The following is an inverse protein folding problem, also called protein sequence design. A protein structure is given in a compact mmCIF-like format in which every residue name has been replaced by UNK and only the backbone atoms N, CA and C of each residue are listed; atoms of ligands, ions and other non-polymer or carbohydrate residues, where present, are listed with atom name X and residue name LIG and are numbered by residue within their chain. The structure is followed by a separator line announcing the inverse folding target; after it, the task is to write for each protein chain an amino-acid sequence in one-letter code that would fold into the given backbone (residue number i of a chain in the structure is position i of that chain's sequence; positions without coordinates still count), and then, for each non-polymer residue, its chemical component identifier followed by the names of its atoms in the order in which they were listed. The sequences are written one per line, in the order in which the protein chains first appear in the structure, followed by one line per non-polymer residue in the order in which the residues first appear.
data_IF_331693455189
#
_entry.id   IF_331693455189
#
_cell.length_a   1.000
_cell.length_b   1.000
_cell.length_c   1.000
_cell.angle_alpha   90.00
_cell.angle_beta   90.00
_cell.angle_gamma   90.00
#
_symmetry.space_group_name_H-M   'P 1'
#
loop_
_entity.id
_entity.type
_entity.pdbx_description
1 polymer ?
#
# COMPACT_ATOMS: atom_id res chain seq x y z
N UNK A 1 -2.71 -4.80 -21.14
CA UNK A 1 -2.47 -4.73 -19.99
C UNK A 1 -1.21 -5.56 -19.95
N UNK A 2 -0.11 -5.05 -19.00
CA UNK A 2 0.96 -5.76 -18.80
C UNK A 2 0.75 -7.21 -17.85
N UNK A 3 1.01 -7.99 -18.41
CA UNK A 3 1.21 -9.63 -17.09
C UNK A 3 1.38 -8.98 -16.03
N UNK A 4 0.67 -9.74 -14.75
CA UNK A 4 1.31 -9.49 -13.54
C UNK A 4 1.84 -9.86 -12.54
N UNK A 5 2.99 -9.25 -12.18
CA UNK A 5 4.00 -10.24 -11.11
C UNK A 5 3.74 -10.23 -10.14
N UNK A 6 3.68 -11.80 -9.77
CA UNK A 6 3.30 -12.54 -8.94
C UNK A 6 4.56 -12.71 -8.23
N UNK A 7 5.17 -12.54 -6.74
CA UNK A 7 5.83 -13.73 -6.20
C UNK A 7 5.19 -14.15 -5.17
N UNK A 8 5.51 -15.41 -5.29
CA UNK A 8 4.78 -16.62 -4.26
C UNK A 8 5.93 -16.61 -3.43
N UNK A 9 5.56 -16.56 -1.36
CA UNK A 9 6.33 -16.77 -0.28
C UNK A 9 6.01 -18.52 -0.32
N UNK A 10 5.42 -19.55 -1.07
CA UNK A 10 5.06 -20.81 0.01
C UNK A 10 5.12 -21.74 -1.37
N UNK A 11 5.64 -22.92 -1.46
CA UNK A 11 5.19 -23.82 -2.16
C UNK A 11 3.77 -24.17 -2.58
N UNK A 12 2.89 -24.35 -1.65
CA UNK A 12 1.56 -24.51 -1.77
C UNK A 12 0.98 -23.17 -2.70
N UNK A 13 1.54 -22.32 -2.55
CA UNK A 13 0.59 -21.04 -3.21
C UNK A 13 0.98 -21.05 -4.81
N UNK A 14 2.39 -21.84 -4.87
CA UNK A 14 3.48 -21.78 -5.81
C UNK A 14 2.47 -22.74 -6.96
N UNK A 15 2.56 -23.72 -6.12
CA UNK A 15 1.37 -25.44 -6.76
C UNK A 15 -0.02 -24.91 -7.56
N UNK A 16 -0.45 -23.96 -6.81
CA UNK A 16 -2.02 -23.32 -6.45
C UNK A 16 -1.54 -22.24 -8.01
N UNK A 17 -0.84 -21.53 -8.15
CA UNK A 17 -0.08 -20.24 -9.02
C UNK A 17 -0.26 -21.32 -10.62
N UNK A 18 0.68 -22.60 -10.54
CA UNK A 18 0.59 -23.25 -11.16
C UNK A 18 -0.34 -24.29 -12.13
N UNK A 19 -1.44 -24.37 -11.52
CA UNK A 19 -2.08 -25.36 -11.20
C UNK A 19 -3.62 -24.63 -11.98
N UNK A 20 -3.51 -23.26 -11.60
CA UNK A 20 -4.58 -21.94 -12.67
C UNK A 20 -3.97 -22.28 -13.51
N UNK A 21 -2.85 -21.83 -14.46
CA UNK A 21 -2.43 -21.77 -15.80
C UNK A 21 -1.56 -20.51 -15.66
N UNK A 22 -1.10 -20.13 -14.27
CA UNK A 22 -0.84 -18.65 -14.38
C UNK A 22 0.93 -18.65 -14.26
N UNK A 23 1.71 -19.56 -14.44
CA UNK A 23 3.12 -19.70 -13.94
C UNK A 23 4.04 -18.38 -14.36
N UNK A 24 3.75 -18.47 -15.92
CA UNK A 24 3.94 -17.21 -16.72
C UNK A 24 4.29 -15.99 -15.95
N UNK A 25 3.45 -15.96 -14.97
CA UNK A 25 2.92 -14.61 -14.07
C UNK A 25 4.30 -14.47 -13.18
N UNK A 26 4.88 -15.43 -12.77
CA UNK A 26 5.62 -15.47 -11.69
C UNK A 26 7.01 -14.91 -11.74
N UNK A 27 7.26 -13.94 -11.21
CA UNK A 27 8.56 -13.28 -11.03
C UNK A 27 9.45 -13.60 -9.31
N UNK A 28 9.30 -13.92 -8.67
CA UNK A 28 9.73 -14.26 -7.62
C UNK A 28 9.28 -16.19 -7.30
N UNK A 29 9.98 -16.63 -6.51
CA UNK A 29 9.81 -17.96 -5.27
C UNK A 29 10.63 -18.07 -4.34
N UNK A 30 10.19 -19.13 -3.61
CA UNK A 30 11.01 -19.68 -2.18
C UNK A 30 11.85 -20.54 -2.82
N UNK A 31 13.21 -20.72 -2.46
CA UNK A 31 14.16 -22.14 -2.63
C UNK A 31 13.58 -23.61 -2.74
N UNK A 32 12.52 -23.50 -1.90
CA UNK A 32 11.43 -24.53 -1.99
C UNK A 32 10.52 -24.92 -2.96
N UNK A 33 10.37 -23.61 -3.95
CA UNK A 33 9.26 -24.36 -4.60
C UNK A 33 9.69 -24.70 -6.22
N UNK A 34 9.17 -25.82 -6.70
CA UNK A 34 10.13 -26.78 -7.77
C UNK A 34 8.96 -26.37 -9.22
N UNK A 35 9.53 -25.87 -9.73
CA UNK A 35 8.98 -25.01 -10.77
C UNK A 35 9.60 -25.77 -12.38
N UNK A 36 10.91 -26.71 -11.95
CA UNK A 36 11.48 -27.39 -13.23
C UNK A 36 11.42 -27.73 -14.31
N UNK A 37 9.85 -28.57 -14.14
CA UNK A 37 8.70 -29.17 -14.58
C UNK A 37 7.70 -28.25 -15.39
N UNK A 38 8.21 -26.68 -15.39
CA UNK A 38 6.87 -25.47 -15.72
C UNK A 38 7.91 -24.78 -16.92
N UNK A 39 8.02 -25.27 -18.54
CA UNK A 39 8.54 -23.90 -19.20
C UNK A 39 7.82 -22.82 -19.46
N UNK A 40 6.94 -22.86 -19.09
CA UNK A 40 6.28 -21.56 -19.22
C UNK A 40 6.72 -20.71 -17.73
N UNK A 41 7.10 -21.20 -16.66
CA UNK A 41 7.63 -20.26 -15.59
C UNK A 41 8.12 -19.01 -15.13
N UNK A 42 7.89 -18.08 -15.05
CA UNK A 42 8.08 -16.82 -15.56
C UNK A 42 7.99 -15.98 -16.80
N UNK A 43 7.74 -16.59 -17.88
CA UNK A 43 8.30 -16.36 -19.37
C UNK A 43 7.36 -14.84 -19.66
N UNK A 44 5.77 -14.74 -18.77
CA UNK A 44 5.53 -13.24 -19.33
C UNK A 44 6.44 -12.18 -18.59
N UNK A 45 7.65 -11.99 -18.27
CA UNK A 45 8.46 -11.05 -17.61
C UNK A 45 9.97 -11.38 -18.25
N UNK A 46 10.25 -12.26 -19.69
CA UNK A 46 11.35 -12.13 -20.00
C UNK A 46 12.24 -12.89 -19.57
N UNK A 47 12.00 -13.50 -17.99
CA UNK A 47 12.83 -14.73 -17.78
C UNK A 47 12.71 -16.56 -18.36
N UNK A 48 13.55 -16.89 -17.94
CA UNK A 48 13.47 -18.44 -18.28
C UNK A 48 13.21 -19.56 -17.04
N UNK A 49 13.15 -18.18 -16.01
CA UNK A 49 12.67 -18.75 -14.35
C UNK A 49 12.39 -17.85 -13.59
N UNK A 50 11.69 -18.41 -12.66
CA UNK A 50 11.27 -17.21 -11.27
C UNK A 50 12.60 -16.92 -10.80
N UNK A 51 12.88 -15.33 -10.12
CA UNK A 51 13.88 -15.47 -9.09
C UNK A 51 13.46 -16.33 -8.01
N UNK A 52 14.75 -16.88 -7.52
CA UNK A 52 14.57 -17.49 -6.05
C UNK A 52 14.90 -16.31 -5.04
N UNK A 53 13.69 -16.09 -4.09
CA UNK A 53 13.54 -14.86 -2.87
C UNK A 53 14.00 -15.68 -1.54
N UNK A 54 14.94 -16.16 -1.50
CA UNK A 54 15.38 -17.12 0.06
C UNK A 54 14.49 -18.15 0.07
N UNK A 55 14.29 -18.52 1.56
CA UNK A 55 13.70 -19.51 2.10
C UNK A 55 12.10 -19.55 2.23
N UNK A 56 11.65 -20.81 2.77
CA UNK A 56 10.39 -21.02 2.92
C UNK A 56 9.49 -19.92 4.44
N UNK A 57 11.09 -20.32 5.15
CA UNK A 57 10.42 -19.47 6.54
C UNK A 57 11.44 -18.09 6.33
N UNK A 58 12.05 -17.60 5.61
CA UNK A 58 13.33 -16.67 5.57
C UNK A 58 13.35 -16.11 4.29
N UNK A 59 12.37 -15.62 3.65
CA UNK A 59 12.79 -14.85 1.83
C UNK A 59 13.16 -13.58 2.46
N UNK A 60 14.18 -13.25 1.78
CA UNK A 60 14.59 -12.26 1.42
C UNK A 60 13.66 -11.24 0.98
N UNK A 61 13.36 -9.93 2.02
CA UNK A 61 12.65 -8.87 1.52
C UNK A 61 12.98 -8.04 0.66
N UNK A 62 13.94 -7.76 0.43
CA UNK A 62 15.06 -6.98 -0.21
C UNK A 62 14.99 -7.16 -1.54
N UNK A 63 14.94 -8.54 -1.65
CA UNK A 63 15.00 -9.23 -2.79
C UNK A 63 13.10 -9.09 -3.64
N UNK A 64 12.20 -9.19 -2.91
CA UNK A 64 11.18 -9.34 -3.29
C UNK A 64 11.01 -7.57 -3.46
N UNK A 65 11.13 -6.71 -2.80
CA UNK A 65 11.05 -5.52 -3.43
C UNK A 65 11.40 -5.10 -4.48
N UNK A 66 12.69 -5.59 -5.28
CA UNK A 66 13.78 -5.51 -6.20
C UNK A 66 12.99 -5.92 -7.40
N UNK A 67 11.66 -6.66 -6.74
CA UNK A 67 11.16 -7.57 -7.87
C UNK A 67 9.98 -7.02 -8.64
N UNK A 68 9.23 -6.05 -7.71
CA UNK A 68 8.29 -4.86 -8.21
C UNK A 68 7.04 -5.91 -8.48
N UNK A 69 6.90 -6.65 -7.35
CA UNK A 69 5.53 -7.61 -7.45
C UNK A 69 4.03 -6.80 -7.33
N UNK A 70 3.07 -6.75 -8.48
CA UNK A 70 1.74 -6.71 -7.84
C UNK A 70 0.93 -7.38 -6.54
N UNK A 71 1.40 -8.49 -6.17
CA UNK A 71 1.29 -9.76 -5.81
C UNK A 71 1.93 -10.61 -5.14
N UNK A 72 2.06 -10.38 -3.68
CA UNK A 72 2.67 -11.35 -2.99
C UNK A 72 2.11 -12.64 -2.38
N UNK A 73 2.19 -13.57 -2.72
CA UNK A 73 1.05 -14.42 -2.15
C UNK A 73 1.96 -15.52 -0.55
N UNK A 74 1.56 -15.44 0.25
CA UNK A 74 1.67 -15.78 1.30
C UNK A 74 1.16 -16.64 2.10
N UNK A 75 1.39 -17.50 3.39
CA UNK A 75 1.18 -18.56 3.93
C UNK A 75 1.08 -18.61 5.62
N UNK A 76 -0.16 -18.64 5.95
CA UNK A 76 -0.40 -17.91 7.12
C UNK A 76 0.48 -18.28 8.66
N UNK A 77 0.85 -20.07 8.80
CA UNK A 77 1.05 -20.67 9.97
C UNK A 77 2.68 -20.37 10.48
N UNK A 78 3.41 -19.87 9.26
CA UNK A 78 4.58 -19.67 9.01
C UNK A 78 4.61 -18.23 9.01
N UNK A 79 4.46 -17.43 8.66
CA UNK A 79 4.90 -15.71 8.51
C UNK A 79 3.88 -14.69 9.92
N UNK A 80 3.53 -16.01 11.29
CA UNK A 80 2.91 -15.58 12.26
C UNK A 80 4.11 -14.04 12.47
N UNK A 81 5.33 -14.44 12.85
CA UNK A 81 5.61 -13.49 13.27
C UNK A 81 5.76 -11.97 12.49
N UNK A 82 5.87 -11.89 11.26
CA UNK A 82 5.51 -11.27 10.44
C UNK A 82 3.90 -10.13 10.53
N UNK A 83 3.56 -11.31 10.53
CA UNK A 83 1.43 -11.00 10.97
C UNK A 83 1.77 -10.18 12.31
N UNK A 84 2.64 -10.89 13.12
CA UNK A 84 2.56 -10.24 14.59
C UNK A 84 2.94 -8.85 14.75
N UNK A 85 4.34 -8.83 13.27
CA UNK A 85 4.99 -7.27 13.85
C UNK A 85 3.97 -6.51 12.95
N UNK A 86 3.59 -6.51 12.22
CA UNK A 86 2.74 -6.01 11.20
C UNK A 86 0.90 -5.07 12.40
N UNK A 87 0.58 -5.75 13.21
CA UNK A 87 -0.29 -5.84 14.06
C UNK A 87 0.37 -4.82 15.17
N UNK A 88 1.28 -5.14 16.02
CA UNK A 88 2.10 -4.65 17.35
C UNK A 88 2.60 -3.14 16.62
N UNK A 89 2.71 -2.66 14.83
CA UNK A 89 3.39 -1.59 14.41
C UNK A 89 1.62 -1.02 14.46
N UNK A 90 0.84 -1.46 13.97
CA UNK A 90 -0.83 -0.74 14.30
C UNK A 90 -1.29 -0.21 15.13
N UNK A 91 -1.10 -1.24 15.94
CA UNK A 91 -1.40 -1.06 17.83
C UNK A 91 -0.61 0.25 18.23
N UNK A 92 0.52 0.11 17.82
CA UNK A 92 1.20 1.29 18.33
C UNK A 92 0.65 2.66 18.10
N UNK A 93 0.36 2.71 16.39
CA UNK A 93 0.03 3.80 15.67
C UNK A 93 -1.47 3.96 16.77
N UNK A 94 -2.11 3.33 16.53
CA UNK A 94 -3.72 3.12 17.38
C UNK A 94 -4.09 4.23 18.28
N UNK A 95 -2.76 3.53 19.30
CA UNK A 95 -2.12 4.19 20.87
C UNK A 95 -1.94 5.62 20.82
N UNK A 96 -1.22 5.50 19.57
CA UNK A 96 -0.17 7.36 19.45
C UNK A 96 -1.93 8.34 19.27
N UNK A 97 -2.77 7.46 18.71
CA UNK A 97 -3.70 8.63 18.14
C UNK A 97 -5.02 8.35 18.78
N UNK A 98 -5.49 7.17 19.44
CA UNK A 98 -6.45 6.95 20.36
C UNK A 98 -7.38 8.24 20.95
N UNK A 99 -7.28 9.25 21.85
CA UNK A 99 -7.35 10.11 21.99
C UNK A 99 -7.28 11.45 21.39
N UNK A 100 -6.93 11.40 20.22
CA UNK A 100 -6.71 12.71 18.95
C UNK A 100 -8.28 12.49 18.60
N UNK A 101 -8.57 14.25 17.88
CA UNK A 101 -9.22 14.90 16.83
C UNK A 101 -9.17 14.09 15.93
N UNK A 102 -9.87 13.71 14.98
CA UNK A 102 -10.03 12.83 13.57
C UNK A 102 -10.12 13.09 12.71
N UNK A 103 -8.55 14.07 11.76
CA UNK A 103 -9.20 14.56 10.96
C UNK A 103 -9.87 13.90 9.67
N UNK A 104 -10.15 14.75 8.50
CA UNK A 104 -10.63 14.13 7.76
C UNK A 104 -9.47 14.02 6.33
N UNK A 105 -9.10 12.72 5.87
CA UNK A 105 -8.20 12.77 4.36
C UNK A 105 -9.27 12.73 2.96
N UNK A 106 -8.98 13.90 2.17
CA UNK A 106 -9.29 13.20 0.81
C UNK A 106 -7.74 12.09 0.09
N UNK A 107 -7.82 10.92 0.00
CA UNK A 107 -7.24 10.30 -0.63
C UNK A 107 -7.08 10.29 -2.30
N UNK A 108 -6.61 10.42 -3.32
CA UNK A 108 -7.09 10.94 -4.77
C UNK A 108 -5.79 9.58 -5.16
N UNK A 109 -6.34 8.75 -5.79
CA UNK A 109 -5.43 7.70 -6.44
C UNK A 109 -5.14 7.49 -8.11
N UNK A 110 -5.68 8.84 -8.19
CA UNK A 110 -5.89 8.52 -9.83
C UNK A 110 -6.49 10.38 -10.35
N UNK A 111 -5.96 11.22 -11.21
CA UNK A 111 -6.06 12.52 -11.72
C UNK A 111 -7.14 12.62 -12.53
N UNK A 112 -7.31 11.83 -13.39
CA UNK A 112 -8.26 11.96 -14.84
C UNK A 112 -8.65 11.22 -15.34
N UNK A 113 -10.09 10.64 -14.68
CA UNK A 113 -10.91 11.94 -13.48
C UNK A 113 -10.57 12.12 -12.31
N UNK A 114 -10.49 12.63 -11.34
CA UNK A 114 -10.12 12.44 -9.76
C UNK A 114 -10.75 11.62 -9.45
N UNK A 115 -10.27 10.51 -8.81
CA UNK A 115 -10.76 9.24 -8.09
C UNK A 115 -10.33 8.91 -7.00
N UNK A 116 -11.60 9.22 -5.96
CA UNK A 116 -11.34 8.61 -4.40
C UNK A 116 -10.79 7.45 -4.01
N UNK A 117 -9.76 7.06 -3.56
CA UNK A 117 -9.05 6.17 -3.60
C UNK A 117 -9.62 4.61 -2.26
N UNK A 118 -10.27 3.84 -2.74
CA UNK A 118 -11.69 2.73 -2.28
C UNK A 118 -10.42 1.36 -1.54
N UNK A 119 -11.00 0.49 -2.03
CA UNK A 119 -10.22 -0.97 -1.20
C UNK A 119 -9.98 -0.85 0.13
N UNK A 120 -8.74 -0.90 0.72
CA UNK A 120 -7.85 -0.83 1.98
C UNK A 120 -7.98 0.61 2.29
N UNK A 121 -7.76 1.27 1.84
CA UNK A 121 -7.07 2.88 1.59
C UNK A 121 -8.46 3.80 3.12
N UNK A 122 -9.80 3.34 2.71
CA UNK A 122 -10.52 3.92 4.16
C UNK A 122 -10.30 3.53 5.43
N UNK A 123 -9.49 2.37 5.26
CA UNK A 123 -9.05 1.72 6.66
C UNK A 123 -7.81 2.07 6.91
N UNK A 124 -7.16 2.30 6.08
CA UNK A 124 -5.60 2.75 6.47
C UNK A 124 -5.50 4.45 6.68
N UNK A 125 -6.80 4.91 6.54
CA UNK A 125 -6.82 6.42 6.74
C UNK A 125 -7.22 6.04 8.14
N UNK A 126 -8.60 4.92 8.59
CA UNK A 126 -9.23 4.89 10.05
C UNK A 126 -8.41 4.80 11.10
N UNK A 127 -7.44 3.91 10.27
CA UNK A 127 -6.14 2.95 10.91
C UNK A 127 -5.44 4.50 11.68
N UNK A 128 -4.80 5.05 10.72
CA UNK A 128 -4.01 6.67 10.92
C UNK A 128 -4.81 7.37 12.11
N UNK A 129 -6.21 6.98 12.29
CA UNK A 129 -6.47 7.85 13.53
C UNK A 129 -7.43 9.34 12.63
N UNK A 130 -7.85 8.80 10.82
CA UNK A 130 -8.17 9.66 10.30
C UNK A 130 -9.83 9.67 10.11
N UNK A 131 -10.46 9.94 9.44
CA UNK A 131 -11.94 9.70 8.88
C UNK A 131 -11.98 10.22 7.31
N UNK A 132 -12.89 9.09 6.57
CA UNK A 132 -12.81 8.74 5.44
C UNK A 132 -14.06 9.10 5.00
N UNK A 133 -14.86 9.98 4.49
CA UNK A 133 -16.20 10.26 4.11
C UNK A 133 -16.63 9.61 2.46
N UNK A 134 -15.65 9.29 1.89
CA UNK A 134 -15.76 9.34 0.39
C UNK A 134 -15.72 7.80 0.02
N UNK A 135 -15.44 7.01 0.63
CA UNK A 135 -15.94 5.70 -0.36
C UNK A 135 -15.82 4.75 1.19
N UNK A 136 -16.33 3.75 1.33
CA UNK A 136 -16.63 2.79 2.37
C UNK A 136 -15.92 1.85 2.51
N UNK A 137 -15.44 1.24 3.74
CA UNK A 137 -13.90 -0.03 3.27
C UNK A 137 -14.61 -0.97 2.23
N UNK A 138 -13.22 -1.68 1.60
CA UNK A 138 -13.58 -2.76 0.46
C UNK A 138 -14.24 -2.54 -0.56
N UNK A 139 -15.01 -1.28 -0.47
CA UNK A 139 -15.35 -0.86 -1.92
C UNK A 139 -14.37 -0.28 -2.74
N UNK A 140 -14.83 -0.44 -4.14
CA UNK A 140 -13.63 0.15 -5.07
C UNK A 140 -13.60 1.72 -5.20
N UNK A 141 -12.53 1.85 -5.83
CA UNK A 141 -12.37 3.57 -5.78
C UNK A 141 -13.44 4.25 -7.04
N UNK A 142 -13.09 5.10 -6.73
CA UNK A 142 -14.40 6.08 -8.02
C UNK A 142 -14.12 7.17 -8.30
N UNK A 143 -14.78 7.60 -9.04
CA UNK A 143 -14.98 9.43 -9.32
C UNK A 143 -15.64 9.51 -8.58
N UNK A 144 -14.65 11.42 -8.04
CA UNK A 144 -15.32 11.71 -7.24
C UNK A 144 -16.01 13.21 -7.38
N UNK A 145 -17.44 13.32 -6.48
CA UNK A 145 -17.98 14.38 -7.23
C UNK A 145 -17.08 15.88 -6.64
N UNK A 146 -16.67 16.94 -7.30
CA UNK A 146 -15.92 17.80 -6.47
C UNK A 146 -16.82 18.56 -5.61
N UNK A 147 -18.35 18.64 -5.50
CA UNK A 147 -18.94 19.68 -4.41
C UNK A 147 -19.16 18.57 -3.14
N UNK A 148 -18.76 16.87 -3.65
CA UNK A 148 -18.84 16.38 -2.05
C UNK A 148 -17.71 16.03 -1.55
N UNK A 149 -16.59 16.84 -1.98
CA UNK A 149 -15.08 17.02 -1.65
C UNK A 149 -15.12 18.31 -1.45
N UNK A 150 -15.62 19.37 -1.64
CA UNK A 150 -15.49 20.59 -0.83
C UNK A 150 -16.35 20.66 0.25
N UNK A 151 -17.72 19.85 0.25
CA UNK A 151 -18.76 19.63 1.38
C UNK A 151 -18.34 18.71 2.09
N UNK A 152 -16.94 17.71 2.66
CA UNK A 152 -16.36 16.95 3.59
C UNK A 152 -15.83 17.98 3.96
N UNK A 153 -14.97 19.11 3.60
CA UNK A 153 -14.37 19.71 4.35
C UNK A 153 -12.98 19.44 4.70
N UNK A 154 -12.19 18.53 3.49
CA UNK A 154 -11.13 17.68 3.84
C UNK A 154 -9.87 18.80 4.92
N UNK A 155 -9.23 18.21 6.07
CA UNK A 155 -7.90 18.84 6.50
C UNK A 155 -6.86 18.59 5.84
N UNK A 156 -7.14 17.20 5.19
CA UNK A 156 -5.33 16.83 4.00
C UNK A 156 -6.21 16.59 3.00
N UNK A 157 -5.44 16.55 2.11
CA UNK A 157 -5.41 15.73 0.76
C UNK A 157 -4.34 14.76 0.54
N UNK A 158 -4.17 13.86 0.07
CA UNK A 158 -3.15 12.53 -0.01
C UNK A 158 -3.21 12.38 -1.32
N UNK A 159 -2.17 12.56 -2.10
CA UNK A 159 -2.15 11.74 -3.17
C UNK A 159 -1.22 10.75 -3.66
N UNK A 160 -1.54 9.63 -4.38
CA UNK A 160 -1.01 8.68 -4.69
C UNK A 160 -1.06 7.72 -6.00
N UNK A 161 -1.12 8.72 -6.99
CA UNK A 161 -1.11 8.24 -8.46
C UNK A 161 -0.83 7.25 -8.79
N UNK A 162 -1.18 6.28 -8.85
CA UNK A 162 -0.58 4.86 -9.81
C UNK A 162 0.62 5.01 -10.46
N UNK A 163 1.29 4.69 -10.40
CA UNK A 163 2.78 4.01 -11.02
C UNK A 163 3.68 5.49 -11.14
N UNK A 164 3.28 6.67 -10.53
CA UNK A 164 4.15 7.63 -10.09
C UNK A 164 4.75 7.87 -9.26
N UNK A 165 5.25 6.88 -8.43
CA UNK A 165 5.68 7.06 -6.83
C UNK A 165 5.11 8.21 -6.19
N UNK A 166 6.57 9.34 -5.51
CA UNK A 166 6.15 10.47 -5.13
C UNK A 166 6.59 11.72 -6.03
N UNK A 167 6.75 11.41 -7.38
CA UNK A 167 6.67 12.24 -8.37
C UNK A 167 5.91 13.35 -8.72
N UNK A 168 4.51 13.29 -8.41
CA UNK A 168 3.49 13.81 -8.82
C UNK A 168 3.56 15.23 -8.34
N UNK A 169 3.06 16.44 -9.32
CA UNK A 169 3.62 17.79 -9.02
C UNK A 169 2.26 17.94 -8.06
N UNK A 170 1.91 18.76 -7.05
CA UNK A 170 1.32 19.03 -6.01
C UNK A 170 0.36 19.90 -6.30
N UNK A 171 0.71 20.56 -7.58
CA UNK A 171 0.22 22.07 -7.46
C UNK A 171 -0.88 21.68 -9.11
N UNK A 172 -0.86 20.28 -9.27
CA UNK A 172 -2.28 20.12 -10.08
C UNK A 172 -2.94 19.61 -9.81
N UNK A 173 -2.84 19.03 -7.87
CA UNK A 173 -4.47 18.91 -7.15
C UNK A 173 -4.61 20.39 -6.49
N UNK A 174 -3.56 20.85 -6.28
CA UNK A 174 -4.50 21.95 -5.24
C UNK A 174 -4.33 23.70 -6.02
N UNK A 175 -4.31 23.44 -7.03
CA UNK A 175 -5.06 24.87 -8.10
C UNK A 175 -6.26 24.22 -8.20
N UNK A 176 -6.90 23.12 -8.16
CA UNK A 176 -8.34 23.07 -8.22
C UNK A 176 -9.39 23.96 -7.01
N UNK A 177 -10.23 24.62 -7.68
CA UNK A 177 -11.18 25.28 -6.88
C UNK A 177 -11.95 24.73 -6.03
N UNK A 178 -12.24 23.47 -5.87
CA UNK A 178 -12.74 22.70 -5.01
C UNK A 178 -11.79 22.10 -3.50
N UNK A 179 -10.40 22.46 -4.08
CA UNK A 179 -9.17 22.15 -3.06
C UNK A 179 -9.03 23.07 -2.10
N UNK A 180 -8.69 23.13 -0.80
CA UNK A 180 -8.59 24.45 0.19
C UNK A 180 -8.11 23.58 1.46
N UNK A 181 -7.14 22.62 1.09
CA UNK A 181 -6.58 21.74 2.06
C UNK A 181 -5.40 22.03 1.59
N UNK A 182 -4.26 21.31 2.58
CA UNK A 182 -2.83 20.96 2.12
C UNK A 182 -3.03 20.04 1.64
N UNK A 183 -1.82 19.69 0.29
CA UNK A 183 -1.78 18.38 -0.71
C UNK A 183 -0.57 17.86 -0.48
N UNK A 184 -0.49 16.67 0.34
CA UNK A 184 0.71 15.83 0.63
C UNK A 184 0.99 14.77 -0.53
N UNK A 185 1.98 14.56 -1.32
CA UNK A 185 2.20 13.51 -2.12
C UNK A 185 3.07 12.44 -1.31
N UNK A 186 1.67 11.23 -1.57
CA UNK A 186 3.10 10.13 -1.00
C UNK A 186 3.76 8.97 -1.72
N UNK A 187 4.53 8.41 -1.59
CA UNK A 187 4.98 7.33 -2.38
C UNK A 187 3.75 6.06 -3.13
N UNK A 188 3.47 5.81 -4.08
CA UNK A 188 2.09 4.77 -4.60
C UNK A 188 1.72 3.62 -3.93
N UNK A 189 3.34 3.12 -3.94
CA UNK A 189 3.44 1.85 -3.34
C UNK A 189 3.36 1.54 -1.72
N UNK A 190 2.87 2.53 -0.77
CA UNK A 190 2.59 2.72 -0.07
C UNK A 190 1.22 2.55 0.56
N UNK A 191 0.13 2.82 -0.72
CA UNK A 191 -0.87 2.66 -0.44
C UNK A 191 -2.19 2.09 -1.60
N UNK A 192 -1.29 1.86 -3.03
CA UNK A 192 -1.94 0.96 -3.72
C UNK A 192 -1.59 -0.83 -3.63
N UNK A 193 -1.28 -0.97 -2.83
CA UNK A 193 -0.82 -2.83 -2.96
C UNK A 193 -1.05 -3.07 -1.61
N UNK A 194 -1.21 -4.50 -1.01
CA UNK A 194 -2.28 -4.66 -0.09
C UNK A 194 -0.82 -5.92 0.21
N UNK A 195 0.40 -5.28 1.10
CA UNK A 195 1.14 -5.88 1.29
C UNK A 195 2.00 -5.10 2.55
N UNK A 196 3.11 -5.74 3.08
CA UNK A 196 3.71 -5.06 4.53
C UNK A 196 3.99 -3.55 4.19
N UNK A 197 4.53 -3.23 3.27
CA UNK A 197 4.42 -1.76 2.92
C UNK A 197 3.47 -1.06 3.30
N UNK A 198 2.02 -1.41 3.33
CA UNK A 198 1.10 -0.92 3.72
C UNK A 198 1.03 -0.23 5.20
N UNK A 199 1.35 -1.43 5.76
CA UNK A 199 1.89 -0.29 7.35
C UNK A 199 2.50 0.28 7.35
N UNK A 200 3.76 1.06 6.49
CA UNK A 200 4.75 1.57 6.31
C UNK A 200 3.79 3.52 6.20
N UNK A 201 2.81 2.97 4.42
CA UNK A 201 1.75 3.86 4.31
C UNK A 201 0.82 4.01 5.92
N UNK A 202 0.56 3.10 6.75
CA UNK A 202 -0.66 3.85 8.03
C UNK A 202 0.60 4.99 8.60
N UNK A 203 1.42 4.23 8.87
CA UNK A 203 2.74 5.15 9.65
C UNK A 203 2.74 6.47 9.35
N UNK A 204 2.78 6.50 7.45
CA UNK A 204 3.20 8.00 7.00
C UNK A 204 1.40 8.86 7.36
N UNK A 205 1.10 8.35 7.08
CA UNK A 205 -0.48 8.82 6.70
C UNK A 205 -0.89 9.44 8.86
N UNK A 206 -0.05 8.46 9.62
CA UNK A 206 -0.60 9.12 10.87
C UNK A 206 0.84 10.22 11.39
N UNK A 207 1.13 10.00 10.85
CA UNK A 207 2.74 11.35 10.99
C UNK A 207 1.90 12.20 10.34
N UNK A 208 1.11 12.18 9.31
CA UNK A 208 1.01 13.42 8.50
C UNK A 208 -0.21 14.23 9.30
N UNK A 209 -1.22 13.20 9.56
CA UNK A 209 -2.52 13.60 10.51
C UNK A 209 -2.67 13.98 11.93
N UNK A 210 -1.37 13.69 12.05
CA UNK A 210 -1.09 13.78 13.79
C UNK A 210 0.09 14.04 14.23
N UNK A 211 0.83 15.34 13.35
CA UNK A 211 2.52 15.78 13.77
C UNK A 211 2.83 15.41 15.22
N UNK A 212 1.68 16.03 15.88
CA UNK A 212 2.08 16.29 16.88
C UNK A 212 2.39 14.45 18.26
N UNK A 213 1.58 14.04 17.23
CA UNK A 213 1.56 12.61 17.90
C UNK A 213 3.54 11.92 17.96
N UNK A 214 3.97 12.44 17.17
CA UNK A 214 5.09 11.83 16.69
C UNK A 214 6.04 12.31 16.70
N UNK A 215 6.35 13.65 16.83
CA UNK A 215 7.04 14.13 17.27
C UNK A 215 7.60 14.32 18.63
N UNK A 216 9.45 13.69 18.60
CA UNK A 216 9.69 13.50 19.80
C UNK A 216 9.69 14.76 20.92
N UNK A 217 9.21 14.46 21.72
CA UNK A 217 9.40 15.59 22.63
C UNK A 217 10.92 15.98 22.76
N UNK A 218 11.34 16.79 22.50
CA UNK A 218 12.78 17.52 22.54
C UNK A 218 13.42 18.67 21.20
N UNK A 219 12.25 18.62 20.15
CA UNK A 219 12.94 20.32 19.45
C UNK A 219 11.70 21.50 19.97
N UNK A 220 11.81 22.31 20.87
CA UNK A 220 11.24 23.49 21.28
C UNK A 220 12.85 24.51 20.66
N UNK A 221 12.45 25.04 19.39
CA UNK A 221 13.53 25.96 19.25
C UNK A 221 13.75 27.12 20.20
N UNK A 222 12.88 27.45 21.48
CA UNK A 222 12.66 28.45 22.22
C UNK A 222 13.05 28.38 23.85
N UNK A 223 13.93 27.18 24.09
CA UNK A 223 14.08 27.07 25.46
C UNK A 223 15.93 27.28 25.60
#
# INVERSE_FOLDING_TARGET
MAASRVVSLAPSATATVAALGAADRLVGVTAHCELSDDPDAGSAHGEGSPTVVGGWLNPDLDRVVDLDPDVVLTSDALQADLADDCRDRLDRIADAVADRPRPTAYCEEWSDPPMAAGNWVPDAVRAAGGRYPFVDPGERSREVDPAAVARADPDHVVVHVCGHGDRVDPATVAERDWVDAPVHVVDDSLLNQPSPALIDGVERLAHLLHPEAFSAAGDDPEA
#
